data_IF_296829854405
#
_entry.id   IF_296829854405
#
_cell.length_a   1.000
_cell.length_b   1.000
_cell.length_c   1.000
_cell.angle_alpha   90.00
_cell.angle_beta   90.00
_cell.angle_gamma   90.00
#
_symmetry.space_group_name_H-M   'P 1'
#
loop_
_entity.id
_entity.type
_entity.pdbx_description
1 polymer ?
#
# COMPACT_ATOMS: atom_id res chain seq x y z
N UNK A 1 -10.85 30.77 5.62
CA UNK A 1 -11.63 29.98 6.08
C UNK A 1 -11.20 28.73 6.62
N UNK A 2 -11.03 28.51 8.30
CA UNK A 2 -10.29 27.12 8.86
C UNK A 2 -11.64 26.25 8.10
N UNK A 3 -10.70 24.52 7.71
CA UNK A 3 -11.66 23.55 7.60
C UNK A 3 -12.40 23.32 9.43
N UNK A 4 -13.78 22.40 9.05
CA UNK A 4 -14.50 22.07 10.76
C UNK A 4 -13.15 21.51 11.13
N UNK A 5 -13.56 21.42 12.89
CA UNK A 5 -12.42 20.33 13.45
C UNK A 5 -12.89 19.19 13.22
N UNK A 6 -13.72 18.52 12.27
CA UNK A 6 -13.98 16.94 12.40
C UNK A 6 -13.49 16.90 10.89
N UNK A 7 -13.02 17.21 10.23
CA UNK A 7 -12.51 17.46 8.39
C UNK A 7 -11.15 17.16 9.06
N UNK A 8 -10.55 18.36 10.09
CA UNK A 8 -9.50 18.18 10.84
C UNK A 8 -8.96 16.93 11.44
N UNK A 9 -9.53 16.42 12.22
CA UNK A 9 -9.35 15.16 13.24
C UNK A 9 -9.50 13.96 12.01
N UNK A 10 -10.20 13.96 11.00
CA UNK A 10 -10.00 12.82 9.99
C UNK A 10 -9.19 12.94 9.04
N UNK A 11 -9.03 13.78 8.67
CA UNK A 11 -7.80 13.71 7.95
C UNK A 11 -6.55 13.31 8.31
N UNK A 12 -6.09 14.12 9.86
CA UNK A 12 -5.34 13.71 10.71
C UNK A 12 -5.09 11.73 10.69
N UNK A 13 -6.22 11.76 11.39
CA UNK A 13 -6.32 10.21 11.16
C UNK A 13 -6.48 8.80 9.77
N UNK A 14 -6.57 9.63 8.77
CA UNK A 14 -6.30 9.26 7.59
C UNK A 14 -4.68 9.60 7.40
N UNK A 15 -4.16 10.44 7.66
CA UNK A 15 -2.81 10.63 7.63
C UNK A 15 -1.71 9.72 8.94
N UNK A 16 -2.08 9.22 9.62
CA UNK A 16 -1.45 9.03 10.82
C UNK A 16 -0.28 7.89 10.63
N UNK A 17 -0.90 6.45 9.76
CA UNK A 17 -0.45 5.86 8.99
C UNK A 17 0.38 6.72 7.96
N UNK A 18 1.87 6.54 7.50
CA UNK A 18 2.07 7.62 7.07
C UNK A 18 2.32 6.94 5.27
N UNK A 19 1.57 8.01 4.48
CA UNK A 19 1.51 7.30 3.38
C UNK A 19 2.47 6.59 2.45
N UNK A 20 3.80 6.68 2.91
CA UNK A 20 4.60 5.93 2.75
C UNK A 20 5.38 4.68 3.10
N UNK A 21 4.82 4.20 4.24
CA UNK A 21 4.64 2.93 5.15
C UNK A 21 3.79 2.66 4.24
N UNK A 22 1.92 2.61 3.75
CA UNK A 22 1.14 2.66 3.30
C UNK A 22 1.89 1.94 1.81
N UNK A 23 2.28 2.84 1.36
CA UNK A 23 3.05 2.49 -0.13
C UNK A 23 4.16 1.72 -0.17
N UNK A 24 4.99 1.31 1.09
CA UNK A 24 6.08 0.04 1.23
C UNK A 24 5.52 -0.82 1.47
N UNK A 25 4.57 -1.20 2.26
CA UNK A 25 3.45 -2.50 2.47
C UNK A 25 2.91 -2.98 1.41
N UNK A 26 2.65 -2.20 0.82
CA UNK A 26 1.92 -2.68 -1.29
C UNK A 26 2.77 -3.23 -2.00
N UNK A 27 4.19 -2.65 -1.82
CA UNK A 27 5.51 -2.98 -2.39
C UNK A 27 6.01 -4.16 -2.02
N UNK A 28 5.99 -5.18 -0.80
CA UNK A 28 6.44 -5.99 -0.06
C UNK A 28 5.46 -6.97 -0.29
N UNK A 29 4.14 -6.58 -0.33
CA UNK A 29 2.59 -7.66 -0.62
C UNK A 29 2.38 -7.85 -2.46
N UNK A 30 2.82 -6.67 -2.93
CA UNK A 30 3.02 -7.44 -4.69
C UNK A 30 4.50 -7.63 -5.40
N UNK A 31 5.28 -7.82 -4.28
CA UNK A 31 6.57 -7.93 -4.62
C UNK A 31 7.68 -7.90 -5.25
N UNK A 32 7.05 -6.07 -5.18
CA UNK A 32 7.58 -4.97 -6.47
C UNK A 32 8.83 -4.43 -5.13
N UNK A 33 9.06 -4.49 -3.88
CA UNK A 33 9.87 -4.13 -2.99
C UNK A 33 11.43 -4.09 -3.70
N UNK A 34 11.99 -2.46 -3.42
CA UNK A 34 13.24 -2.38 -4.02
C UNK A 34 14.66 -3.30 -2.98
N UNK A 35 15.60 -3.69 -3.97
CA UNK A 35 16.66 -4.63 -3.60
C UNK A 35 17.49 -4.05 -2.39
N UNK A 36 17.23 -4.22 -1.26
CA UNK A 36 18.08 -3.85 0.02
C UNK A 36 19.39 -4.11 -0.43
N UNK A 37 20.36 -3.36 0.25
CA UNK A 37 21.88 -3.82 0.37
C UNK A 37 22.92 -3.13 -0.67
N UNK A 38 22.55 -3.27 -1.59
CA UNK A 38 22.66 -2.99 -3.32
C UNK A 38 23.25 -1.19 -3.80
N UNK A 39 24.50 -0.78 -3.32
CA UNK A 39 24.80 0.01 -3.66
C UNK A 39 24.61 0.50 -5.36
N UNK A 40 24.60 1.83 -5.27
CA UNK A 40 24.15 2.44 -6.40
C UNK A 40 25.14 2.06 -7.81
N UNK A 41 26.02 1.70 -7.74
CA UNK A 41 27.13 0.93 -8.41
C UNK A 41 27.11 -0.39 -8.83
N UNK A 42 26.88 -0.97 -8.01
CA UNK A 42 26.19 -2.03 -8.04
C UNK A 42 24.96 -2.32 -9.10
N UNK A 43 24.22 -1.89 -8.31
CA UNK A 43 22.36 -1.83 -9.33
C UNK A 43 22.83 -1.12 -10.34
N UNK A 44 23.55 -0.09 -11.28
CA UNK A 44 23.98 -0.19 -12.72
C UNK A 44 24.52 -1.27 -13.18
N UNK A 45 25.78 -2.12 -12.23
CA UNK A 45 26.39 -3.00 -12.93
C UNK A 45 25.83 -4.32 -13.00
N UNK A 46 24.25 -4.36 -12.43
CA UNK A 46 23.74 -5.65 -12.45
C UNK A 46 22.26 -5.36 -13.78
N UNK A 47 22.30 -6.35 -14.56
CA UNK A 47 21.63 -6.04 -15.59
C UNK A 47 20.05 -6.05 -14.97
N UNK A 48 19.06 -5.57 -15.80
CA UNK A 48 17.68 -5.11 -15.53
C UNK A 48 17.08 -6.38 -15.08
N UNK A 49 17.33 -7.47 -15.45
CA UNK A 49 15.81 -8.32 -15.08
C UNK A 49 16.64 -9.20 -13.49
N UNK A 50 18.17 -8.88 -13.33
CA UNK A 50 18.37 -9.03 -11.85
C UNK A 50 18.20 -8.79 -11.14
N UNK A 51 18.41 -7.54 -10.94
CA UNK A 51 17.38 -6.30 -9.80
C UNK A 51 16.16 -6.41 -9.67
N UNK A 52 15.01 -7.32 -10.58
CA UNK A 52 13.86 -7.34 -9.90
C UNK A 52 13.43 -8.59 -9.71
N UNK A 53 14.51 -9.37 -9.28
CA UNK A 53 14.10 -10.83 -8.89
C UNK A 53 13.88 -10.11 -6.99
N UNK A 54 12.60 -10.86 -6.71
CA UNK A 54 12.22 -10.72 -5.39
C UNK A 54 11.28 -11.83 -5.33
N UNK A 55 11.79 -12.42 -3.99
CA UNK A 55 11.08 -13.92 -3.40
C UNK A 55 9.56 -13.03 -2.59
N UNK A 56 8.25 -13.40 -3.42
CA UNK A 56 7.22 -12.70 -2.30
C UNK A 56 6.55 -13.47 -1.84
N UNK A 57 7.66 -13.72 -0.70
CA UNK A 57 7.19 -14.79 0.76
C UNK A 57 5.70 -13.56 1.07
N UNK A 58 6.36 -12.36 1.40
CA UNK A 58 5.13 -11.83 2.11
C UNK A 58 3.69 -11.66 2.01
N UNK A 59 3.59 -11.80 0.23
CA UNK A 59 1.83 -12.14 -0.03
C UNK A 59 1.42 -13.63 0.03
N UNK A 60 2.65 -14.89 -0.14
CA UNK A 60 2.44 -15.97 0.30
C UNK A 60 2.19 -16.22 1.60
N UNK A 61 2.51 -15.25 2.51
CA UNK A 61 2.51 -14.93 3.94
C UNK A 61 0.59 -14.64 4.37
N UNK A 62 0.61 -13.51 3.25
CA UNK A 62 -1.08 -13.10 3.79
C UNK A 62 -2.03 -14.01 3.50
N UNK A 63 -1.81 -14.34 2.39
CA UNK A 63 -2.77 -15.42 1.39
C UNK A 63 -3.08 -16.23 1.79
N UNK A 64 -1.56 -17.46 3.01
CA UNK A 64 -2.04 -18.69 3.80
C UNK A 64 -2.57 -18.16 4.69
N UNK A 65 -3.02 -16.38 5.63
CA UNK A 65 -3.55 -16.49 6.81
C UNK A 65 -5.50 -16.24 6.16
N UNK A 66 -5.40 -15.96 4.89
CA UNK A 66 -6.59 -15.39 4.03
C UNK A 66 -7.16 -16.65 4.04
N UNK A 67 -6.74 -17.47 3.49
CA UNK A 67 -7.37 -19.04 2.86
C UNK A 67 -7.95 -19.75 4.07
N UNK A 68 -7.72 -19.48 5.53
CA UNK A 68 -7.99 -20.04 7.06
C UNK A 68 -9.30 -18.90 7.43
N UNK A 69 -9.12 -17.99 6.79
CA UNK A 69 -10.03 -16.51 7.35
C UNK A 69 -11.32 -17.12 6.57
N UNK A 70 -12.46 -17.68 7.09
CA UNK A 70 -13.98 -17.86 6.19
C UNK A 70 -15.02 -17.68 7.03
N UNK A 71 -15.66 -16.67 6.95
CA UNK A 71 -17.44 -16.43 7.62
C UNK A 71 -18.31 -17.66 7.33
N UNK A 72 -18.14 -17.93 8.10
CA UNK A 72 -19.18 -19.36 8.23
C UNK A 72 -20.28 -18.98 8.15
N UNK A 73 -21.11 -17.84 8.36
CA UNK A 73 -22.52 -17.80 8.65
C UNK A 73 -22.95 -16.70 9.35
N UNK A 74 -24.54 -16.40 9.37
CA UNK A 74 -25.05 -15.41 10.51
C UNK A 74 -25.42 -15.92 11.47
N UNK A 75 -26.01 -15.35 12.48
CA UNK A 75 -27.21 -15.72 13.52
C UNK A 75 -28.45 -14.85 12.93
N UNK A 76 -28.67 -13.85 11.82
CA UNK A 76 -29.75 -13.38 11.55
C UNK A 76 -29.67 -14.00 9.80
N UNK A 77 -30.97 -14.94 9.51
CA UNK A 77 -30.62 -14.90 7.85
C UNK A 77 -30.78 -13.81 6.91
N UNK A 78 -31.61 -12.81 7.41
CA UNK A 78 -31.19 -11.81 6.69
C UNK A 78 -29.57 -11.19 6.02
N UNK A 79 -28.84 -10.99 7.24
CA UNK A 79 -27.54 -10.76 7.07
C UNK A 79 -27.05 -12.23 6.22
N UNK A 80 -27.52 -12.97 6.32
CA UNK A 80 -26.88 -13.96 5.09
C UNK A 80 -27.32 -13.88 3.63
N UNK A 81 -28.85 -13.02 3.24
CA UNK A 81 -29.09 -12.75 2.24
C UNK A 81 -28.41 -11.51 1.99
N UNK A 82 -28.03 -10.85 2.63
CA UNK A 82 -27.70 -9.64 2.20
C UNK A 82 -26.42 -9.62 1.92
N UNK A 83 -25.19 -10.52 2.70
CA UNK A 83 -24.14 -10.92 2.17
C UNK A 83 -24.05 -11.40 1.04
N UNK A 84 -24.79 -12.07 0.34
CA UNK A 84 -25.06 -12.94 -0.85
C UNK A 84 -25.33 -12.11 -1.73
N UNK A 85 -26.28 -11.00 -2.01
CA UNK A 85 -26.59 -10.21 -2.85
C UNK A 85 -25.92 -8.93 -2.65
N UNK A 86 -25.15 -8.93 -1.98
CA UNK A 86 -24.30 -7.98 -2.04
C UNK A 86 -22.62 -8.47 -2.65
N UNK A 87 -22.26 -9.55 -3.28
CA UNK A 87 -21.30 -10.02 -3.37
C UNK A 87 -20.00 -10.05 -2.10
N UNK A 88 -20.76 -9.74 -0.92
CA UNK A 88 -19.20 -9.48 0.17
C UNK A 88 -18.70 -11.13 0.28
N UNK A 89 -19.56 -12.07 0.05
CA UNK A 89 -18.97 -13.73 -0.41
C UNK A 89 -17.74 -13.75 -0.97
N UNK A 90 -17.40 -12.39 -2.03
CA UNK A 90 -16.02 -12.67 -2.79
C UNK A 90 -15.31 -11.74 -2.13
N UNK A 91 -15.62 -10.28 -1.51
CA UNK A 91 -15.28 -9.14 -1.41
C UNK A 91 -14.57 -9.30 0.13
N UNK A 92 -15.30 -10.15 1.05
CA UNK A 92 -14.64 -10.27 2.46
C UNK A 92 -13.27 -10.67 2.00
N UNK A 93 -12.90 -11.62 1.44
CA UNK A 93 -11.39 -12.13 1.07
C UNK A 93 -10.51 -10.71 1.25
N UNK A 94 -10.65 -9.94 -0.01
CA UNK A 94 -10.01 -8.98 -0.04
C UNK A 94 -9.55 -7.94 1.01
N UNK A 95 -10.89 -7.50 1.53
CA UNK A 95 -10.76 -6.76 2.86
C UNK A 95 -10.14 -7.65 4.13
N UNK A 96 -10.20 -8.58 3.77
CA UNK A 96 -9.40 -9.30 5.38
C UNK A 96 -8.06 -9.36 4.48
N UNK A 97 -7.55 -9.66 3.41
CA UNK A 97 -6.17 -9.54 3.15
C UNK A 97 -6.17 -7.80 2.82
N UNK A 98 -6.72 -6.95 2.86
CA UNK A 98 -6.50 -5.40 2.88
C UNK A 98 -6.08 -5.36 4.54
N UNK A 99 -6.67 -5.89 5.62
CA UNK A 99 -6.51 -5.82 6.92
C UNK A 99 -5.19 -6.48 7.18
N UNK A 100 -4.93 -7.71 6.96
CA UNK A 100 -3.48 -8.39 7.09
C UNK A 100 -2.48 -7.47 6.35
N UNK A 101 -2.49 -7.00 5.28
CA UNK A 101 -1.38 -6.25 4.77
C UNK A 101 -0.92 -4.92 5.69
N UNK A 102 -2.06 -4.17 5.94
CA UNK A 102 -2.36 -2.92 5.91
C UNK A 102 -2.20 -2.50 7.52
N UNK A 103 -2.95 -4.02 8.43
CA UNK A 103 -3.28 -3.69 9.50
C UNK A 103 -4.81 -3.14 9.66
N UNK A 104 -5.50 -2.81 8.82
CA UNK A 104 -7.31 -2.21 8.74
C UNK A 104 -7.51 -2.17 7.28
N UNK A 105 -8.56 -3.20 7.10
CA UNK A 105 -9.32 -3.07 5.65
C UNK A 105 -10.45 -2.30 5.67
N UNK A 106 -10.87 -1.92 5.23
CA UNK A 106 -12.20 -1.05 4.78
C UNK A 106 -13.15 -1.56 4.18
N UNK A 107 -14.44 -1.86 4.24
CA UNK A 107 -16.17 -1.65 4.15
C UNK A 107 -17.10 -0.99 3.86
N UNK A 108 -17.46 -0.41 2.38
CA UNK A 108 -18.60 0.85 2.15
C UNK A 108 -19.52 0.10 1.95
N UNK A 109 -20.47 0.30 2.84
CA UNK A 109 -21.91 -0.14 2.94
C UNK A 109 -22.63 0.97 2.38
N UNK A 110 -23.92 0.69 1.38
CA UNK A 110 -24.35 2.23 0.73
C UNK A 110 -25.66 1.90 0.06
N UNK A 111 -26.44 2.59 0.36
CA UNK A 111 -27.73 2.62 -0.53
C UNK A 111 -28.14 2.89 -1.99
N UNK A 112 -27.67 2.39 -3.00
CA UNK A 112 -27.95 3.09 -4.54
C UNK A 112 -28.68 2.37 -5.19
N UNK A 113 -29.68 3.71 -5.60
CA UNK A 113 -31.25 3.25 -6.36
C UNK A 113 -31.95 2.55 -5.46
N UNK A 114 -32.15 2.82 -3.83
CA UNK A 114 -32.76 1.93 -3.22
C UNK A 114 -32.47 0.18 -2.71
N UNK A 115 -31.37 0.03 -3.28
CA UNK A 115 -30.44 -1.23 -2.89
C UNK A 115 -29.25 -1.05 -2.35
N UNK A 116 -28.89 -1.45 -1.33
CA UNK A 116 -27.99 -2.09 -0.35
C UNK A 116 -26.97 -2.38 -1.69
N UNK A 117 -25.40 -2.08 -1.48
CA UNK A 117 -24.20 -2.06 -2.12
C UNK A 117 -23.28 -2.11 -1.36
N UNK A 118 -21.94 -2.86 -1.56
CA UNK A 118 -21.24 -3.30 -0.97
C UNK A 118 -19.99 -2.78 -1.69
N UNK A 119 -18.86 -1.79 -1.32
CA UNK A 119 -17.33 -1.93 -1.93
C UNK A 119 -16.47 -2.51 -0.87
N UNK A 120 -14.99 -3.07 -1.36
CA UNK A 120 -14.14 -2.70 -0.56
C UNK A 120 -13.38 -1.36 -0.61
N UNK A 121 -12.59 -0.79 -0.06
CA UNK A 121 -11.91 0.62 -0.11
C UNK A 121 -10.50 0.52 0.35
N UNK A 122 -10.21 1.17 -0.47
CA UNK A 122 -8.16 1.30 -0.68
C UNK A 122 -7.66 1.96 1.09
N UNK A 123 -6.96 1.06 1.84
CA UNK A 123 -6.93 1.35 3.33
C UNK A 123 -5.77 2.98 2.96
N UNK A 124 -5.27 3.20 2.13
CA UNK A 124 -4.64 4.17 1.83
C UNK A 124 -5.59 5.73 1.48
N UNK A 125 -6.77 5.38 1.19
CA UNK A 125 -7.53 6.54 1.23
C UNK A 125 -8.92 6.35 1.95
N UNK A 126 -8.51 5.52 3.24
CA UNK A 126 -9.66 5.43 4.12
C UNK A 126 -9.03 5.44 5.08
N UNK A 127 -10.21 6.35 6.69
CA UNK A 127 -10.02 6.34 7.66
C UNK A 127 -11.03 6.15 8.41
N UNK A 128 -10.93 6.19 10.14
CA UNK A 128 -12.52 5.76 11.07
C UNK A 128 -11.67 6.90 12.37
N UNK A 129 -12.77 7.58 12.87
CA UNK A 129 -12.29 7.46 13.86
C UNK A 129 -13.41 6.80 15.02
N UNK A 130 -12.63 6.48 16.08
CA UNK A 130 -13.51 5.31 17.42
C UNK A 130 -13.52 5.79 18.46
N UNK A 131 -14.65 5.95 19.18
CA UNK A 131 -14.88 6.31 20.81
C UNK A 131 -13.79 5.44 21.66
N UNK A 132 -12.98 6.40 22.38
CA UNK A 132 -12.23 5.71 22.78
C UNK A 132 -12.62 4.75 24.01
N UNK A 133 -13.84 4.88 24.42
CA UNK A 133 -14.44 3.84 25.49
C UNK A 133 -15.28 2.48 25.21
N UNK A 134 -15.87 2.46 23.56
CA UNK A 134 -16.23 1.64 23.38
C UNK A 134 -15.97 0.80 21.84
N UNK A 135 -14.88 1.82 21.14
CA UNK A 135 -14.20 1.41 20.41
C UNK A 135 -15.73 1.65 18.81
N UNK A 136 -16.62 2.22 19.37
CA UNK A 136 -17.48 2.03 18.27
C UNK A 136 -17.32 3.21 17.22
N UNK A 137 -17.85 3.34 15.75
CA UNK A 137 -17.28 4.05 14.83
C UNK A 137 -17.95 5.64 15.04
N UNK A 138 -17.16 6.50 15.42
CA UNK A 138 -17.95 7.64 15.49
C UNK A 138 -18.33 8.09 14.02
N UNK A 139 -17.18 8.27 12.84
CA UNK A 139 -17.05 8.66 11.76
C UNK A 139 -16.27 8.26 11.09
N UNK A 140 -16.11 8.17 9.62
CA UNK A 140 -15.65 7.73 8.78
C UNK A 140 -14.70 9.07 7.64
N UNK A 141 -13.87 8.96 7.03
CA UNK A 141 -13.80 9.37 5.66
C UNK A 141 -12.90 8.65 4.48
N UNK A 142 -13.01 9.13 3.21
CA UNK A 142 -12.24 8.39 1.82
C UNK A 142 -12.09 9.83 1.49
N UNK A 143 -11.08 9.65 0.97
CA UNK A 143 -10.49 10.70 0.39
C UNK A 143 -9.43 10.08 -1.35
N UNK A 144 -10.14 10.68 -2.41
CA UNK A 144 -9.02 10.24 -3.75
C UNK A 144 -9.21 11.53 -4.20
N UNK A 145 -8.21 11.14 -5.33
CA UNK A 145 -8.15 12.40 -6.27
C UNK A 145 -8.28 11.80 -7.60
N UNK A 146 -8.60 12.99 -8.08
CA UNK A 146 -8.95 13.17 -9.70
C UNK A 146 -7.78 14.02 -10.35
N UNK A 147 -8.10 13.81 -11.52
CA UNK A 147 -6.95 15.35 -12.40
C UNK A 147 -6.96 16.33 -11.84
N UNK A 148 -8.24 17.30 -11.87
CA UNK A 148 -8.35 18.04 -11.00
C UNK A 148 -8.65 18.41 -9.85
N UNK A 149 -9.35 17.54 -9.13
CA UNK A 149 -9.60 17.80 -7.38
C UNK A 149 -8.87 16.72 -6.66
N UNK A 150 -9.19 16.83 -5.08
CA UNK A 150 -9.45 15.84 -4.10
C UNK A 150 -10.59 16.14 -3.73
N UNK A 151 -11.10 15.22 -3.74
CA UNK A 151 -12.57 15.05 -3.25
C UNK A 151 -12.42 13.70 -1.89
N UNK A 152 -13.36 14.57 -0.87
CA UNK A 152 -13.39 13.84 0.72
C UNK A 152 -14.61 13.83 0.98
N UNK A 153 -15.39 12.63 1.22
CA UNK A 153 -16.61 12.09 1.82
C UNK A 153 -16.09 11.99 3.44
N UNK A 154 -16.59 12.49 3.97
CA UNK A 154 -17.21 12.05 5.34
C UNK A 154 -18.60 11.52 5.76
N UNK A 155 -18.77 10.35 6.12
CA UNK A 155 -19.44 9.28 6.83
C UNK A 155 -19.68 9.47 8.38
N UNK A 156 -21.01 9.88 8.70
CA UNK A 156 -21.58 10.05 9.40
C UNK A 156 -22.81 8.68 9.85
N UNK A 157 -23.30 9.14 11.14
CA UNK A 157 -24.47 8.25 11.18
C UNK A 157 -26.20 8.24 10.45
N UNK A 158 -25.59 10.04 10.66
CA UNK A 158 -27.17 10.83 10.07
C UNK A 158 -26.70 11.33 8.88
N UNK A 159 -25.95 11.47 8.00
CA UNK A 159 -25.34 12.53 6.87
C UNK A 159 -23.72 12.27 6.23
N UNK A 160 -23.94 12.23 5.22
CA UNK A 160 -22.47 12.18 4.20
C UNK A 160 -22.58 13.47 3.92
N UNK A 161 -21.22 14.15 4.29
CA UNK A 161 -20.56 15.04 3.84
C UNK A 161 -19.72 14.79 2.45
N UNK A 162 -19.84 15.62 1.61
CA UNK A 162 -18.75 15.77 0.44
C UNK A 162 -17.87 16.98 0.35
N UNK A 163 -16.97 16.97 0.68
CA UNK A 163 -15.93 18.10 0.28
C UNK A 163 -15.04 18.20 -0.98
N UNK A 164 -14.76 19.02 -1.40
CA UNK A 164 -13.64 19.18 -2.40
C UNK A 164 -12.58 20.17 -2.13
N UNK A 165 -11.49 20.06 -2.96
CA UNK A 165 -10.32 21.30 -2.92
C UNK A 165 -9.66 21.08 -4.38
N UNK A 166 -9.20 21.75 -4.85
CA UNK A 166 -8.58 21.67 -6.25
C UNK A 166 -7.22 20.98 -6.10
N UNK A 167 -6.33 20.38 -6.68
CA UNK A 167 -5.09 19.21 -5.96
C UNK A 167 -4.30 19.88 -6.70
N UNK A 168 -4.27 21.37 -7.65
CA UNK A 168 -3.03 21.99 -7.42
C UNK A 168 -3.42 23.53 -7.29
N UNK A 169 -2.21 23.73 -6.28
CA UNK A 169 -2.18 25.16 -5.45
C UNK A 169 -1.66 25.28 -4.28
N UNK A 170 -1.07 26.28 -4.08
CA UNK A 170 -0.61 26.82 -2.40
C UNK A 170 -1.95 26.82 -1.30
N UNK A 171 -2.02 25.71 -0.65
CA UNK A 171 -2.74 25.16 0.89
C UNK A 171 -3.93 24.93 -0.02
N UNK A 172 -4.61 23.80 0.59
CA UNK A 172 -5.49 23.42 0.29
C UNK A 172 -6.64 23.36 1.41
N UNK A 173 -7.79 24.38 0.69
CA UNK A 173 -8.92 24.15 1.36
C UNK A 173 -10.24 24.10 0.86
N UNK A 174 -10.26 22.90 1.69
CA UNK A 174 -11.60 21.96 1.30
C UNK A 174 -12.86 22.62 1.27
N UNK A 175 -13.64 22.97 0.71
CA UNK A 175 -15.38 23.78 -0.12
C UNK A 175 -16.22 22.30 0.69
N UNK A 176 -17.57 22.31 1.43
CA UNK A 176 -18.48 21.53 1.32
C UNK A 176 -19.32 21.71 -0.08
N UNK A 177 -19.40 20.93 -0.66
CA UNK A 177 -20.18 20.43 -2.35
C UNK A 177 -21.86 20.30 -1.73
N UNK A 178 -21.43 19.41 -0.65
CA UNK A 178 -23.20 18.87 -0.45
C UNK A 178 -23.05 17.63 0.62
N UNK A 179 -24.62 17.94 1.39
CA UNK A 179 -24.61 16.98 2.35
C UNK A 179 -26.00 16.23 2.02
N UNK A 180 -25.42 14.79 2.22
CA UNK A 180 -26.79 13.74 1.95
C UNK A 180 -27.08 13.07 2.81
N UNK A 181 -28.63 13.24 2.95
CA UNK A 181 -28.93 12.49 4.24
C UNK A 181 -28.68 10.52 4.64
N UNK A 182 -28.15 10.08 5.26
CA UNK A 182 -27.63 8.71 5.97
C UNK A 182 -28.68 8.01 6.03
N UNK A 183 -29.78 7.14 5.33
CA UNK A 183 -30.92 6.40 6.45
C UNK A 183 -30.42 5.14 6.56
N UNK A 184 -29.15 4.71 6.64
CA UNK A 184 -28.92 3.64 7.88
C UNK A 184 -29.07 3.80 8.95
N UNK A 185 -28.86 5.28 10.03
CA UNK A 185 -28.54 5.49 11.26
C UNK A 185 -27.32 4.78 11.79
N UNK A 186 -26.25 4.78 11.09
CA UNK A 186 -24.88 4.18 11.20
C UNK A 186 -24.14 4.58 10.53
N UNK A 187 -22.62 4.99 10.82
CA UNK A 187 -21.63 4.78 9.70
C UNK A 187 -21.36 3.67 8.65
N UNK A 188 -21.62 4.28 7.40
CA UNK A 188 -21.63 2.74 6.37
C UNK A 188 -19.99 2.71 6.38
N UNK A 189 -18.65 3.03 6.52
CA UNK A 189 -17.56 2.89 6.10
C UNK A 189 -17.27 1.79 7.45
N UNK A 190 -17.06 0.40 7.39
CA UNK A 190 -16.70 -0.43 8.29
C UNK A 190 -15.40 -0.99 8.58
N UNK A 191 -14.41 -0.62 9.36
CA UNK A 191 -13.28 -1.02 9.39
C UNK A 191 -12.88 -2.49 9.90
N UNK A 192 -12.28 -3.29 9.33
CA UNK A 192 -11.88 -4.82 9.53
C UNK A 192 -10.64 -4.18 10.06
N UNK A 193 -10.09 -4.68 11.50
CA UNK A 193 -9.28 -4.36 12.08
C UNK A 193 -8.13 -5.58 12.22
N UNK A 194 -7.12 -5.84 12.04
CA UNK A 194 -6.32 -6.83 12.39
C UNK A 194 -5.44 -6.15 12.97
N UNK A 195 -5.18 -4.98 13.85
CA UNK A 195 -4.40 -4.40 14.93
C UNK A 195 -2.88 -3.82 14.68
N UNK A 196 -2.63 -4.65 13.54
CA UNK A 196 -0.83 -4.32 12.44
C UNK A 196 -1.24 -5.14 11.56
N UNK A 197 0.10 -4.98 10.71
CA UNK A 197 -0.14 -5.62 9.46
C UNK A 197 0.44 -6.84 9.62
N UNK A 198 0.58 -7.68 8.80
CA UNK A 198 1.35 -8.91 9.37
C UNK A 198 2.58 -9.07 8.31
N UNK A 199 3.18 -7.78 7.50
CA UNK A 199 4.44 -7.87 7.35
C UNK A 199 5.34 -6.50 7.61
N UNK A 200 4.88 -6.20 9.38
CA UNK A 200 5.47 -5.70 9.63
C UNK A 200 6.89 -6.76 10.10
N UNK A 201 6.60 -7.71 10.55
CA UNK A 201 7.81 -8.74 10.84
C UNK A 201 8.63 -9.17 9.89
N UNK A 202 8.54 -8.65 8.39
CA UNK A 202 9.01 -9.17 7.36
C UNK A 202 9.88 -8.26 6.53
N UNK A 203 9.17 -6.87 6.70
CA UNK A 203 9.75 -6.06 5.75
C UNK A 203 10.89 -5.29 6.25
N UNK A 204 12.06 -4.81 5.68
CA UNK A 204 13.44 -4.07 6.05
C UNK A 204 14.61 -5.37 6.61
N UNK A 205 14.12 -6.64 6.90
CA UNK A 205 15.23 -7.44 7.62
C UNK A 205 14.99 -8.66 6.88
N UNK A 206 14.55 -9.96 7.54
CA UNK A 206 14.74 -11.11 6.71
C UNK A 206 13.76 -11.08 5.56
N UNK A 207 13.14 -10.61 5.02
CA UNK A 207 12.57 -10.95 3.28
C UNK A 207 13.86 -10.01 2.20
N UNK A 208 14.33 -9.12 2.97
CA UNK A 208 15.68 -8.44 1.97
C UNK A 208 16.83 -8.75 2.64
N UNK A 209 17.49 -9.67 3.19
CA UNK A 209 18.68 -10.51 3.67
C UNK A 209 18.06 -11.78 2.53
N UNK A 210 17.04 -12.20 3.10
CA UNK A 210 16.90 -13.48 1.75
C UNK A 210 16.81 -12.99 -0.16
N UNK A 211 16.33 -12.00 -0.30
CA UNK A 211 16.60 -11.48 -1.27
C UNK A 211 18.30 -10.96 -1.90
N UNK A 212 18.90 -10.70 -0.92
CA UNK A 212 20.03 -10.44 -1.33
C UNK A 212 20.85 -11.08 -1.05
N UNK A 213 20.70 -12.34 -0.41
CA UNK A 213 21.46 -13.60 -0.80
C UNK A 213 21.18 -14.17 -2.13
N UNK A 214 19.65 -14.78 -2.41
CA UNK A 214 19.45 -14.81 -3.76
C UNK A 214 20.23 -14.67 -4.97
N UNK A 215 20.52 -12.86 -4.76
CA UNK A 215 20.96 -11.94 -5.45
C UNK A 215 22.09 -12.35 -5.97
N UNK A 216 23.08 -12.08 -4.85
CA UNK A 216 24.63 -12.89 -4.49
C UNK A 216 24.92 -13.98 -4.82
N UNK A 217 23.88 -14.91 -5.25
CA UNK A 217 23.54 -16.61 -5.46
C UNK A 217 23.72 -16.38 -7.18
N UNK A 218 22.99 -15.98 -7.31
CA UNK A 218 22.51 -15.81 -8.94
C UNK A 218 23.87 -15.49 -9.52
N UNK A 219 24.22 -14.13 -9.06
CA UNK A 219 25.48 -13.16 -9.58
C UNK A 219 26.59 -14.43 -9.92
N UNK A 220 27.06 -15.16 -8.39
CA UNK A 220 27.96 -15.71 -8.68
C UNK A 220 27.91 -16.92 -9.60
N UNK A 221 27.10 -17.24 -9.86
CA UNK A 221 26.67 -18.72 -10.55
C UNK A 221 26.52 -18.23 -12.42
N UNK A 222 26.31 -16.90 -12.48
CA UNK A 222 26.63 -16.24 -13.75
C UNK A 222 28.06 -16.03 -14.07
N UNK A 223 28.82 -15.36 -12.92
CA UNK A 223 29.88 -15.69 -12.81
C UNK A 223 30.89 -17.12 -12.77
N UNK A 224 30.50 -17.42 -12.85
CA UNK A 224 31.49 -18.93 -12.37
C UNK A 224 30.79 -19.85 -13.97
N UNK A 225 29.69 -19.53 -14.39
CA UNK A 225 29.15 -20.11 -15.78
C UNK A 225 29.79 -19.63 -17.01
N UNK A 226 30.27 -18.63 -17.24
CA UNK A 226 31.44 -17.78 -18.42
C UNK A 226 32.64 -18.65 -17.90
N UNK A 227 33.49 -19.09 -18.72
CA UNK A 227 34.74 -19.77 -18.72
C UNK A 227 35.59 -18.14 -18.10
N UNK A 228 36.83 -18.28 -17.00
CA UNK A 228 37.58 -17.42 -17.09
C UNK A 228 38.81 -17.20 -17.73
N UNK A 229 38.53 -16.82 -18.53
CA UNK A 229 40.06 -16.28 -19.70
C UNK A 229 41.01 -16.16 -18.46
N UNK A 230 42.57 -16.54 -17.89
CA UNK A 230 43.71 -16.37 -17.32
C UNK A 230 44.73 -15.81 -17.97
N UNK A 231 45.31 -14.55 -18.13
CA UNK A 231 46.21 -14.21 -18.41
C UNK A 231 47.73 -14.53 -17.98
N UNK A 232 48.43 -15.05 -18.30
CA UNK A 232 50.03 -14.88 -17.45
C UNK A 232 50.96 -14.02 -17.98
N UNK A 233 51.53 -13.52 -17.86
CA UNK A 233 52.47 -12.69 -18.27
C UNK A 233 52.56 -11.48 -18.85
N UNK A 234 51.01 -10.58 -18.67
CA UNK A 234 51.08 -9.40 -18.80
C UNK A 234 52.09 -8.40 -17.88
N UNK A 235 52.67 -7.85 -17.90
CA UNK A 235 53.60 -6.56 -17.99
C UNK A 235 52.40 -5.58 -17.93
N UNK A 236 52.14 -4.93 -17.14
CA UNK A 236 51.21 -3.78 -17.00
C UNK A 236 51.90 -2.63 -16.59
N UNK A 237 52.10 -1.90 -17.80
CA UNK A 237 52.77 -0.39 -18.17
C UNK A 237 51.81 0.62 -17.08
N UNK A 238 52.26 1.03 -16.10
CA UNK A 238 51.44 1.98 -15.55
C UNK A 238 52.04 3.02 -16.34
N UNK A 239 50.90 3.82 -17.33
CA UNK A 239 50.56 4.61 -17.90
C UNK A 239 50.81 6.21 -16.65
N UNK A 240 51.74 7.00 -16.66
CA UNK A 240 51.96 8.36 -15.67
C UNK A 240 50.39 8.43 -15.93
N UNK A 241 49.77 9.34 -14.56
CA UNK A 241 48.93 9.94 -14.76
C UNK A 241 49.67 11.35 -15.67
N UNK A 242 49.00 11.86 -16.26
CA UNK A 242 49.24 13.49 -16.70
C UNK A 242 48.81 14.16 -16.06
N UNK A 243 48.78 14.73 -15.45
CA UNK A 243 47.89 15.74 -14.68
C UNK A 243 48.10 16.88 -15.78
N UNK A 244 46.78 17.06 -16.05
CA UNK A 244 46.68 18.64 -17.36
C UNK A 244 46.75 18.30 -18.62
N UNK A 245 45.63 18.61 -19.30
CA UNK A 245 45.46 18.60 -21.10
C UNK A 245 46.02 17.99 -22.38
N UNK A 246 46.63 16.94 -21.84
CA UNK A 246 47.06 16.07 -22.98
C UNK A 246 46.46 15.57 -23.59
N UNK A 247 45.88 15.53 -25.47
CA UNK A 247 45.57 14.64 -26.11
C UNK A 247 46.16 13.64 -25.91
N UNK A 248 45.08 12.24 -26.45
CA UNK A 248 46.13 10.78 -26.23
C UNK A 248 46.66 10.90 -27.74
N UNK A 249 47.44 10.30 -28.24
CA UNK A 249 48.29 9.80 -29.08
C UNK A 249 47.16 9.25 -30.16
N UNK A 250 47.08 9.07 -31.65
CA UNK A 250 46.62 8.56 -32.38
C UNK A 250 47.23 7.10 -31.94
N UNK A 251 45.73 5.96 -32.47
CA UNK A 251 46.02 4.59 -32.54
C UNK A 251 46.67 4.38 -33.88
#
# INVERSE_FOLDING_TARGET
MNSPPLLNDLLDALNAPPQARLAELHRYATGTQRQAFLSEESRKALDSQLYRLAVNIPALSVSSLCERLRIHGYSDPRATELFTRTDLDQLATQAMSDALTYGTGYVLVWAKNGKLVASVEDPSQCAVLKDPADRSVLAGIKRYQTASTTEVYIYLADEVQHWSAPTKGGGVTYALVETIPNPTGMVPLIPIDNGRSELDDLRGGPVDALNKVILCMLVGVHRAGFGRSWVTGLELTERPILDGGGQPPPL
#
